data_IF_579691062076
#
_entry.id   IF_579691062076
#
_cell.length_a   1.000
_cell.length_b   1.000
_cell.length_c   1.000
_cell.angle_alpha   90.00
_cell.angle_beta   90.00
_cell.angle_gamma   90.00
#
_symmetry.space_group_name_H-M   'P 1'
#
loop_
_entity.id
_entity.type
_entity.pdbx_description
1 polymer ?
#
# COMPACT_ATOMS: atom_id res chain seq x y z
N UNK A 1 12.93 -4.61 -4.65
CA UNK A 1 12.85 -4.69 -3.35
C UNK A 1 11.53 -3.75 -3.11
N UNK A 2 10.66 -4.34 -2.04
CA UNK A 2 9.03 -3.83 -2.07
C UNK A 2 8.88 -2.45 -1.26
N UNK A 3 9.82 -2.24 -0.35
CA UNK A 3 9.79 -1.24 0.80
C UNK A 3 9.60 0.48 0.34
N UNK A 4 10.88 0.45 -0.96
CA UNK A 4 10.99 1.65 -1.60
C UNK A 4 9.76 1.75 -2.64
N UNK A 5 8.90 1.27 -3.19
CA UNK A 5 7.94 1.17 -4.26
C UNK A 5 6.78 1.16 -3.66
N UNK A 6 6.75 1.36 -2.13
CA UNK A 6 5.21 1.81 -1.84
C UNK A 6 5.01 3.45 -1.63
N UNK A 7 4.04 3.89 -2.45
CA UNK A 7 3.58 4.96 -1.97
C UNK A 7 3.17 5.65 -0.83
N UNK A 8 2.28 4.48 0.14
CA UNK A 8 1.58 5.49 0.79
C UNK A 8 2.77 5.02 2.83
N UNK A 9 3.91 4.28 2.44
CA UNK A 9 4.97 3.93 3.77
C UNK A 9 4.78 2.69 4.32
N UNK A 10 3.39 2.21 3.66
CA UNK A 10 3.02 1.30 4.14
C UNK A 10 3.53 -0.30 4.63
N UNK A 11 4.43 -0.35 3.69
CA UNK A 11 5.70 -1.53 4.04
C UNK A 11 6.96 -1.37 4.94
N UNK A 12 6.97 -1.93 5.71
CA UNK A 12 8.20 -1.80 7.01
C UNK A 12 9.06 -3.16 7.25
N UNK A 13 9.98 -3.00 8.23
CA UNK A 13 10.84 -4.17 8.37
C UNK A 13 10.15 -4.54 9.50
N UNK A 14 9.91 -5.80 9.55
CA UNK A 14 9.71 -6.85 10.98
C UNK A 14 10.40 -7.39 11.53
N UNK A 15 9.91 -8.31 12.24
CA UNK A 15 11.30 -8.96 13.18
C UNK A 15 11.65 -10.14 12.07
N UNK A 16 11.28 -10.43 11.13
CA UNK A 16 11.91 -11.55 10.12
C UNK A 16 11.20 -11.52 8.90
N UNK A 17 10.10 -10.50 8.25
CA UNK A 17 9.56 -10.21 7.31
C UNK A 17 9.00 -8.87 6.83
N UNK A 18 9.34 -8.42 5.65
CA UNK A 18 8.72 -7.61 5.87
C UNK A 18 7.25 -7.26 6.31
N UNK A 19 6.62 -6.57 6.26
CA UNK A 19 5.06 -6.45 6.96
C UNK A 19 4.25 -5.14 6.34
N UNK A 20 3.18 -5.43 5.99
CA UNK A 20 2.39 -4.20 5.29
C UNK A 20 1.26 -3.26 6.71
N UNK A 21 1.33 -2.18 6.36
CA UNK A 21 0.35 -1.68 7.66
C UNK A 21 -1.10 -1.83 6.94
N UNK A 22 -1.93 -2.19 7.23
CA UNK A 22 -3.14 -2.37 6.32
C UNK A 22 -4.04 -1.31 6.60
N UNK A 23 -4.05 -0.18 7.52
CA UNK A 23 -4.50 1.42 8.07
C UNK A 23 -3.63 2.19 6.79
N UNK A 24 -1.97 1.91 5.92
CA UNK A 24 -1.60 2.80 5.06
C UNK A 24 -1.91 1.86 3.32
N UNK A 25 -1.67 0.75 3.50
CA UNK A 25 -2.17 0.50 2.12
C UNK A 25 -3.48 0.35 1.70
N UNK A 26 -3.32 1.23 0.27
CA UNK A 26 -4.12 0.92 -0.22
C UNK A 26 -4.65 0.18 -1.98
N UNK A 27 -4.00 -0.89 -1.71
CA UNK A 27 -3.34 -1.93 -2.85
C UNK A 27 -2.87 -0.56 -4.32
N UNK A 28 -2.27 0.30 -3.76
CA UNK A 28 -2.16 1.53 -4.92
C UNK A 28 -2.97 2.28 -5.28
N UNK A 29 -4.40 1.92 -5.31
CA UNK A 29 -5.79 2.97 -5.58
C UNK A 29 -5.43 4.38 -5.09
N UNK A 30 -5.59 4.90 -6.10
CA UNK A 30 -5.10 6.58 -6.38
C UNK A 30 -3.68 7.04 -6.71
N UNK A 31 -2.64 5.99 -7.01
CA UNK A 31 -1.10 6.35 -7.77
C UNK A 31 -1.31 5.32 -8.92
N UNK A 32 -1.49 4.17 -9.31
CA UNK A 32 -1.15 3.05 -9.95
C UNK A 32 -2.32 1.97 -9.95
N UNK A 33 -2.63 1.80 -11.40
CA UNK A 33 -3.27 0.97 -11.35
C UNK A 33 -3.39 -0.74 -10.96
N UNK A 34 -2.00 -1.11 -10.24
CA UNK A 34 -1.65 -2.16 -9.94
C UNK A 34 -0.69 -2.05 -8.74
N UNK A 35 -0.90 -2.87 -7.72
CA UNK A 35 0.19 -2.97 -6.30
C UNK A 35 1.88 -2.73 -6.99
N UNK A 36 2.77 -1.94 -7.50
CA UNK A 36 4.10 -1.80 -7.85
C UNK A 36 5.03 -2.95 -6.44
N UNK A 37 4.48 -2.87 -4.95
CA UNK A 37 4.80 -4.01 -4.10
C UNK A 37 4.83 -5.51 -5.23
N UNK A 38 4.17 -5.92 -5.55
CA UNK A 38 3.69 -7.36 -6.25
C UNK A 38 4.41 -7.15 -7.60
N UNK A 39 4.55 -6.39 -7.96
CA UNK A 39 5.36 -6.21 -9.53
C UNK A 39 7.28 -6.19 -9.29
N UNK A 40 7.48 -6.03 -8.49
CA UNK A 40 8.77 -6.32 -8.04
C UNK A 40 9.25 -7.33 -6.74
N UNK A 41 8.02 -8.15 -6.59
CA UNK A 41 8.70 -9.28 -5.80
C UNK A 41 9.02 -10.09 -6.61
N UNK A 42 10.09 -11.04 -6.11
CA UNK A 42 11.07 -12.09 -6.79
C UNK A 42 10.50 -13.23 -6.59
N UNK A 43 9.57 -13.36 -5.60
CA UNK A 43 8.84 -14.53 -4.93
C UNK A 43 7.31 -14.55 -4.76
N UNK A 44 7.01 -13.81 -5.48
CA UNK A 44 5.48 -13.46 -5.21
C UNK A 44 4.62 -13.59 -3.37
N UNK A 45 5.40 -13.30 -2.99
CA UNK A 45 5.26 -13.39 -1.46
C UNK A 45 3.76 -12.87 -0.92
N UNK A 46 3.52 -11.62 -1.58
CA UNK A 46 2.20 -10.37 -1.19
C UNK A 46 1.18 -10.80 -2.10
N UNK A 47 0.56 -11.36 -0.27
CA UNK A 47 -0.97 -11.44 -1.36
C UNK A 47 -2.31 -10.84 -0.39
N UNK A 48 -3.23 -11.05 -1.29
CA UNK A 48 -4.90 -10.49 -0.41
C UNK A 48 -4.83 -10.38 1.03
N UNK A 49 -4.86 -9.89 1.65
CA UNK A 49 -5.19 -10.20 3.56
C UNK A 49 -6.73 -10.57 3.72
N UNK A 50 -6.65 -11.63 3.90
CA UNK A 50 -8.17 -11.81 4.33
C UNK A 50 -8.91 -11.08 5.67
N UNK A 51 -8.14 -10.63 6.60
CA UNK A 51 -8.82 -9.75 7.61
C UNK A 51 -9.20 -8.25 7.45
N UNK A 52 -8.66 -7.88 5.83
CA UNK A 52 -8.43 -6.44 5.37
C UNK A 52 -9.06 -6.40 3.91
N UNK A 53 -9.87 -7.17 3.59
CA UNK A 53 -10.81 -7.14 2.66
C UNK A 53 -11.68 -5.89 2.25
N UNK A 54 -10.97 -5.03 0.85
CA UNK A 54 -11.52 -3.52 0.96
C UNK A 54 -12.18 -3.67 -1.05
N UNK A 55 -12.90 -2.94 -1.09
CA UNK A 55 -13.51 -2.39 -2.13
C UNK A 55 -12.77 -1.16 -2.82
N UNK A 56 -13.13 -1.33 -3.98
CA UNK A 56 -12.43 0.06 -4.79
C UNK A 56 -12.59 1.71 -4.10
N UNK A 57 -13.84 1.40 -3.70
CA UNK A 57 -14.23 2.58 -3.27
C UNK A 57 -13.70 3.07 -1.69
N UNK A 58 -13.38 2.20 -0.82
CA UNK A 58 -12.51 1.96 0.50
C UNK A 58 -11.61 2.69 0.19
N UNK A 59 -10.47 1.72 -0.80
CA UNK A 59 -9.62 1.97 -0.80
C UNK A 59 -9.44 3.54 -1.05
N UNK A 60 -9.82 4.18 -2.18
CA UNK A 60 -9.86 4.94 -2.45
C UNK A 60 -10.26 6.34 -1.21
N UNK A 61 -11.36 6.30 -0.47
CA UNK A 61 -11.31 6.79 0.76
C UNK A 61 -10.29 6.99 1.42
N UNK A 62 -9.57 5.74 1.86
CA UNK A 62 -8.11 5.66 2.82
C UNK A 62 -6.90 6.08 1.70
N UNK A 63 -6.75 6.27 0.41
CA UNK A 63 -6.20 7.19 0.08
C UNK A 63 -6.27 9.03 0.11
N UNK A 64 -7.23 9.28 -0.17
CA UNK A 64 -8.09 10.56 0.54
C UNK A 64 -7.30 11.05 1.72
N UNK A 65 -7.61 9.99 3.14
CA UNK A 65 -7.42 10.16 4.39
C UNK A 65 -5.96 10.01 4.70
N UNK A 66 -5.54 9.45 4.22
CA UNK A 66 -3.99 9.64 4.28
C UNK A 66 -2.97 10.89 4.02
N UNK A 67 -3.93 11.98 3.46
CA UNK A 67 -3.40 13.08 2.87
C UNK A 67 -2.17 13.38 2.09
N UNK A 68 -1.62 11.95 1.58
CA UNK A 68 0.04 11.95 1.37
C UNK A 68 0.61 13.02 0.46
N UNK A 69 0.01 13.68 -0.53
CA UNK A 69 -0.13 14.54 -1.19
C UNK A 69 -0.16 16.38 -0.75
N UNK A 70 -0.70 15.97 0.79
CA UNK A 70 -0.17 17.59 1.23
C UNK A 70 0.62 18.82 1.73
N UNK A 71 1.77 18.58 0.68
CA UNK A 71 2.69 19.48 0.45
C UNK A 71 2.09 20.55 -0.92
N UNK A 72 1.09 20.83 -1.10
CA UNK A 72 1.30 21.22 -2.59
C UNK A 72 -0.66 22.45 -2.70
N UNK A 73 -0.95 22.57 -1.27
CA UNK A 73 -1.90 23.21 -1.31
C UNK A 73 -2.13 24.05 -0.10
N UNK A 74 -1.17 24.72 -0.05
CA UNK A 74 -1.64 26.29 0.67
C UNK A 74 -0.77 27.25 -0.43
#
# INVERSE_FOLDING_TARGET
>A
MCLPECPNTAIFEGNKVYEIDPLRCTECVGFYDAPTCKAVCPIDCIKPDPAHIENKEQLLEKFKDLNILGESIS
#
